data_IF_887601288425
#
_entry.id   IF_887601288425
#
_cell.length_a   1.000
_cell.length_b   1.000
_cell.length_c   1.000
_cell.angle_alpha   90.00
_cell.angle_beta   90.00
_cell.angle_gamma   90.00
#
_symmetry.space_group_name_H-M   'P 1'
#
loop_
_entity.id
_entity.type
_entity.pdbx_description
1 polymer ?
#
# COMPACT_ATOMS: atom_id res chain seq x y z
N UNK A 1 -21.24 -19.35 -9.50
CA UNK A 1 -20.33 -18.82 -8.77
C UNK A 1 -19.61 -17.24 -9.82
N UNK A 2 -19.44 -16.61 -9.29
CA UNK A 2 -18.58 -15.54 -10.23
C UNK A 2 -16.74 -15.97 -10.45
N UNK A 3 -16.46 -16.09 -11.37
CA UNK A 3 -15.01 -16.21 -12.01
C UNK A 3 -14.44 -14.60 -11.36
N UNK A 4 -13.53 -15.37 -10.70
CA UNK A 4 -12.41 -14.78 -9.59
C UNK A 4 -10.86 -13.75 -10.50
N UNK A 5 -11.20 -14.37 -11.82
CA UNK A 5 -10.17 -13.87 -12.87
C UNK A 5 -10.76 -12.48 -13.74
N UNK A 6 -12.18 -12.67 -13.80
CA UNK A 6 -12.63 -11.63 -14.31
C UNK A 6 -13.55 -10.48 -13.95
N UNK A 7 -13.13 -9.47 -15.51
CA UNK A 7 -13.67 -7.98 -14.83
C UNK A 7 -14.94 -8.07 -15.14
N UNK A 8 -15.86 -7.39 -14.42
CA UNK A 8 -17.37 -7.04 -14.49
C UNK A 8 -17.81 -5.69 -14.79
N UNK A 9 -18.08 -5.23 -16.08
CA UNK A 9 -18.07 -3.85 -16.05
C UNK A 9 -19.81 -3.17 -15.49
N UNK A 10 -20.90 -3.92 -15.35
CA UNK A 10 -22.19 -4.02 -15.10
C UNK A 10 -21.95 -3.32 -13.30
N UNK A 11 -21.02 -3.84 -12.65
CA UNK A 11 -20.95 -3.56 -11.15
C UNK A 11 -20.67 -2.49 -10.88
N UNK A 12 -21.04 -2.12 -9.40
CA UNK A 12 -20.76 -0.98 -9.01
C UNK A 12 -18.90 -0.55 -8.59
N UNK A 13 -18.57 -1.58 -8.46
CA UNK A 13 -16.75 -1.68 -7.98
C UNK A 13 -16.33 -1.12 -9.02
N UNK A 14 -14.73 -0.15 -9.07
CA UNK A 14 -14.63 0.86 -9.72
C UNK A 14 -13.24 -0.39 -10.44
N UNK A 15 -13.39 -0.39 -12.02
CA UNK A 15 -12.70 -1.39 -12.99
C UNK A 15 -11.40 -1.23 -12.32
N UNK A 16 -10.38 -0.55 -11.28
CA UNK A 16 -9.03 -0.65 -11.17
C UNK A 16 -9.03 -1.70 -9.49
N UNK A 17 -10.03 -1.19 -9.19
CA UNK A 17 -10.50 -2.31 -7.77
C UNK A 17 -10.48 -3.87 -8.32
N UNK A 18 -11.10 -3.73 -8.92
CA UNK A 18 -11.49 -5.25 -9.84
C UNK A 18 -9.92 -5.58 -10.18
N UNK A 19 -9.38 -5.21 -11.04
CA UNK A 19 -7.97 -5.61 -11.14
C UNK A 19 -7.13 -5.79 -10.34
N UNK A 20 -7.22 -4.75 -9.73
CA UNK A 20 -6.05 -4.65 -7.94
C UNK A 20 -6.39 -6.34 -7.69
N UNK A 21 -8.13 -6.64 -7.23
CA UNK A 21 -8.07 -7.93 -6.80
C UNK A 21 -8.09 -9.09 -6.85
N UNK A 22 -7.69 -8.88 -8.51
CA UNK A 22 -7.37 -10.02 -9.70
C UNK A 22 -5.83 -10.33 -9.21
N UNK A 23 -5.13 -8.92 -9.38
CA UNK A 23 -3.57 -9.01 -9.23
C UNK A 23 -2.94 -9.61 -7.95
N UNK A 24 -3.82 -8.94 -7.48
CA UNK A 24 -3.22 -9.47 -5.67
C UNK A 24 -3.64 -10.78 -5.25
N UNK A 25 -4.22 -11.76 -5.70
CA UNK A 25 -4.78 -12.66 -5.55
C UNK A 25 -4.05 -13.78 -6.29
N UNK A 26 -3.24 -13.46 -7.26
CA UNK A 26 -1.87 -13.93 -8.15
C UNK A 26 -1.11 -13.95 -6.99
N UNK A 27 -0.63 -12.79 -6.36
CA UNK A 27 0.98 -12.43 -5.82
C UNK A 27 0.44 -13.56 -4.72
N UNK A 28 -0.80 -12.95 -3.83
CA UNK A 28 -0.97 -14.28 -2.94
C UNK A 28 -1.04 -15.53 -2.67
N UNK A 29 -1.59 -15.90 -3.85
CA UNK A 29 -1.58 -17.62 -4.55
C UNK A 29 0.14 -18.25 -4.61
N UNK A 30 0.80 -17.27 -4.79
CA UNK A 30 2.35 -17.79 -5.28
C UNK A 30 1.98 -17.99 -6.83
N UNK A 31 0.96 -17.72 -7.81
CA UNK A 31 0.90 -17.60 -9.05
C UNK A 31 2.61 -16.54 -9.85
N UNK A 32 1.95 -15.61 -8.71
CA UNK A 32 3.23 -14.44 -9.18
C UNK A 32 4.45 -15.01 -7.83
N UNK A 33 5.36 -15.42 -8.41
CA UNK A 33 6.26 -15.74 -7.47
C UNK A 33 7.02 -14.43 -6.45
N UNK A 34 7.24 -14.45 -5.14
CA UNK A 34 8.20 -13.01 -4.87
C UNK A 34 9.72 -13.25 -5.72
N UNK A 35 10.16 -11.99 -6.35
CA UNK A 35 11.28 -11.64 -6.87
C UNK A 35 10.62 -11.92 -8.66
N UNK A 36 9.33 -12.58 -8.84
CA UNK A 36 9.28 -12.53 -10.35
C UNK A 36 8.99 -11.60 -11.04
N UNK A 37 9.22 -11.11 -12.38
CA UNK A 37 9.23 -10.23 -13.14
C UNK A 37 7.75 -10.18 -13.70
N UNK A 38 6.76 -8.65 -13.09
CA UNK A 38 5.64 -9.22 -13.90
C UNK A 38 5.57 -8.71 -15.21
N UNK A 39 4.48 -9.01 -15.91
CA UNK A 39 4.28 -8.15 -17.12
C UNK A 39 3.90 -7.06 -17.52
N UNK A 40 4.22 -6.06 -18.44
CA UNK A 40 3.91 -4.97 -18.73
C UNK A 40 2.53 -4.50 -17.78
N UNK A 41 2.43 -2.93 -17.81
CA UNK A 41 1.00 -2.56 -17.66
C UNK A 41 0.27 -2.55 -19.06
N UNK A 42 0.64 -2.66 -20.13
CA UNK A 42 0.50 -2.57 -22.03
C UNK A 42 -0.33 -4.58 -21.75
N UNK A 43 0.74 -4.91 -21.42
CA UNK A 43 -0.23 -6.88 -21.47
C UNK A 43 -0.88 -7.10 -20.58
N UNK A 44 -0.86 -6.59 -19.31
CA UNK A 44 -2.20 -6.97 -18.32
C UNK A 44 -3.17 -5.96 -18.67
N UNK A 45 -3.19 -5.07 -19.54
CA UNK A 45 -4.48 -4.00 -20.08
C UNK A 45 -4.94 -4.51 -21.22
N UNK A 46 -3.69 -5.48 -22.12
CA UNK A 46 -4.89 -6.67 -23.09
C UNK A 46 -5.65 -7.51 -22.49
N UNK A 47 -4.61 -8.21 -21.52
CA UNK A 47 -4.97 -9.60 -21.09
C UNK A 47 -6.25 -9.38 -20.14
N UNK A 48 -6.66 -8.28 -19.67
CA UNK A 48 -8.39 -7.94 -18.92
C UNK A 48 -8.78 -6.96 -19.66
N UNK A 49 -8.81 -6.60 -20.81
CA UNK A 49 -9.23 -5.79 -21.73
C UNK A 49 -9.84 -4.40 -20.67
N UNK A 50 -8.70 -3.71 -20.06
CA UNK A 50 -8.89 -2.64 -19.12
C UNK A 50 -7.86 -1.26 -20.08
N UNK A 51 -8.46 -0.32 -19.65
CA UNK A 51 -7.28 0.84 -19.86
C UNK A 51 -5.68 0.81 -19.56
N UNK A 52 -4.90 1.22 -19.89
CA UNK A 52 -3.87 1.51 -19.35
C UNK A 52 -3.36 2.05 -18.09
N UNK A 53 -4.23 2.97 -17.82
CA UNK A 53 -4.54 3.90 -16.67
C UNK A 53 -4.99 3.17 -15.32
N UNK A 54 -6.52 2.41 -15.83
CA UNK A 54 -6.61 1.40 -14.74
C UNK A 54 -5.68 0.35 -14.35
N UNK A 55 -4.38 0.42 -15.06
CA UNK A 55 -4.04 -0.92 -14.96
C UNK A 55 -3.14 -0.35 -13.65
N UNK A 56 -2.70 0.54 -14.62
CA UNK A 56 -1.66 1.17 -13.60
C UNK A 56 -1.78 2.26 -12.31
N UNK A 57 -2.67 2.49 -11.69
CA UNK A 57 -3.93 2.78 -11.08
C UNK A 57 -3.70 1.37 -9.86
N UNK A 58 -4.65 0.64 -10.46
CA UNK A 58 -3.66 -0.70 -9.88
C UNK A 58 -2.88 -1.55 -9.16
N UNK A 59 -1.88 -1.24 -10.15
CA UNK A 59 -0.48 -1.34 -9.83
C UNK A 59 0.30 -0.64 -8.94
N UNK A 60 -0.21 0.63 -8.57
CA UNK A 60 0.23 1.84 -8.07
C UNK A 60 -0.09 1.55 -6.48
N UNK A 61 -1.52 1.22 -6.39
CA UNK A 61 -1.86 0.79 -5.10
C UNK A 61 -1.29 -0.41 -4.73
N UNK A 62 -1.14 -1.62 -5.44
CA UNK A 62 -0.02 -3.11 -4.86
C UNK A 62 1.38 -2.32 -4.75
N UNK A 63 1.80 -1.33 -5.22
CA UNK A 63 3.58 -1.09 -5.03
C UNK A 63 3.20 -0.68 -3.41
N UNK A 64 2.24 0.39 -3.40
CA UNK A 64 2.26 1.06 -2.15
C UNK A 64 1.61 0.15 -0.68
N UNK A 65 1.06 -0.37 -1.19
CA UNK A 65 0.86 -1.70 -0.26
C UNK A 65 2.06 -2.60 0.03
N UNK A 66 3.04 -2.15 -0.96
CA UNK A 66 4.54 -3.22 -0.30
C UNK A 66 4.05 -4.44 -1.20
N UNK A 67 3.36 -4.80 -1.87
CA UNK A 67 3.46 -6.07 -2.85
C UNK A 67 4.09 -6.42 -3.87
N UNK A 68 4.21 -5.13 -4.56
CA UNK A 68 5.08 -4.83 -5.70
C UNK A 68 6.17 -3.67 -5.13
N UNK A 69 7.47 -3.54 -6.18
CA UNK A 69 8.48 -2.76 -6.39
C UNK A 69 8.51 -2.66 -7.68
N UNK A 70 8.82 -1.20 -7.85
CA UNK A 70 9.37 -1.33 -9.09
C UNK A 70 10.68 -0.21 -9.69
N UNK A 71 10.96 -0.93 -10.72
CA UNK A 71 12.94 -0.50 -10.76
C UNK A 71 13.10 -0.02 -11.94
N UNK A 72 13.43 1.15 -11.90
CA UNK A 72 13.60 1.88 -13.35
C UNK A 72 14.07 1.35 -14.28
N UNK A 73 13.64 1.26 -15.55
CA UNK A 73 14.50 0.68 -16.71
C UNK A 73 14.41 -1.18 -16.86
N UNK A 74 13.94 -1.90 -15.47
CA UNK A 74 13.85 -3.29 -15.13
C UNK A 74 12.77 -3.53 -14.82
N UNK A 75 11.66 -2.70 -14.73
CA UNK A 75 10.00 -3.11 -14.63
C UNK A 75 9.62 -3.26 -13.13
N UNK A 76 8.41 -3.94 -13.19
CA UNK A 76 7.98 -4.27 -11.70
C UNK A 76 8.08 -5.49 -11.21
N UNK A 77 8.33 -5.80 -9.77
CA UNK A 77 8.72 -7.12 -9.80
C UNK A 77 7.45 -7.48 -8.22
N UNK A 78 7.47 -8.50 -7.68
CA UNK A 78 6.81 -9.22 -6.66
C UNK A 78 7.76 -8.71 -5.58
N UNK A 79 7.37 -8.02 -4.63
CA UNK A 79 7.53 -7.75 -3.18
C UNK A 79 7.99 -9.11 -2.82
N UNK A 80 8.89 -9.29 -1.61
CA UNK A 80 8.54 -10.41 0.07
C UNK A 80 7.68 -9.37 0.74
N UNK A 81 6.86 -9.65 0.55
CA UNK A 81 5.08 -8.65 0.97
C UNK A 81 4.98 -9.86 2.63
N UNK A 82 5.73 -11.36 2.39
CA UNK A 82 5.52 -11.72 3.74
C UNK A 82 6.37 -12.18 4.62
N UNK A 83 7.85 -11.61 4.51
CA UNK A 83 8.90 -10.93 5.17
C UNK A 83 9.03 -9.55 6.03
N UNK A 84 8.13 -8.91 5.48
CA UNK A 84 7.72 -7.86 6.05
C UNK A 84 8.24 -6.76 7.64
N UNK A 85 7.78 -8.74 8.16
CA UNK A 85 8.43 -8.58 9.52
C UNK A 85 9.81 -9.15 10.35
N UNK A 86 10.65 -9.69 9.26
CA UNK A 86 12.05 -10.28 9.62
C UNK A 86 12.85 -9.90 8.61
N UNK A 87 12.67 -8.50 8.06
CA UNK A 87 13.73 -7.94 7.45
C UNK A 87 15.46 -7.24 8.51
N UNK A 88 16.07 -7.63 7.96
CA UNK A 88 17.84 -6.96 8.68
C UNK A 88 17.54 -5.59 8.26
N UNK A 89 16.91 -4.90 8.70
CA UNK A 89 17.36 -3.25 8.24
C UNK A 89 18.67 -2.69 8.81
N UNK A 90 19.24 -2.35 8.14
CA UNK A 90 20.68 -1.36 8.60
C UNK A 90 20.19 -0.65 9.83
N UNK A 91 21.34 -0.34 10.65
CA UNK A 91 21.32 0.67 11.57
C UNK A 91 21.55 1.86 11.13
N UNK A 92 21.92 2.35 9.89
CA UNK A 92 22.23 3.37 9.60
C UNK A 92 20.36 4.50 9.08
N UNK A 93 20.86 5.51 8.73
CA UNK A 93 19.77 6.17 8.47
C UNK A 93 18.55 5.79 7.76
N UNK A 94 19.45 4.75 6.55
CA UNK A 94 18.47 4.52 5.60
C UNK A 94 17.65 3.28 5.78
N UNK A 95 18.08 3.03 7.17
CA UNK A 95 17.47 1.46 7.28
C UNK A 95 16.60 2.03 8.39
N UNK A 96 16.60 3.34 9.23
CA UNK A 96 15.66 3.52 9.66
C UNK A 96 14.67 4.23 9.37
N UNK A 97 14.86 5.03 7.91
CA UNK A 97 13.61 5.32 6.96
C UNK A 97 12.84 4.42 6.46
N UNK A 98 13.79 3.30 5.56
CA UNK A 98 12.75 1.60 5.97
C UNK A 98 11.75 1.61 6.42
N UNK A 99 11.89 1.50 8.11
CA UNK A 99 11.40 0.59 8.78
C UNK A 99 10.30 1.88 8.98
N UNK A 100 10.15 3.46 8.72
CA UNK A 100 8.99 4.42 8.89
C UNK A 100 8.19 4.14 7.93
N UNK A 101 8.50 4.12 6.52
CA UNK A 101 7.55 4.01 5.51
C UNK A 101 7.05 2.72 5.69
N UNK A 102 7.40 1.45 6.29
CA UNK A 102 7.03 0.38 6.36
C UNK A 102 5.63 0.71 7.58
N UNK A 103 5.77 1.13 8.43
CA UNK A 103 4.62 1.26 9.43
C UNK A 103 3.97 2.39 8.86
N UNK A 104 3.98 3.35 8.11
CA UNK A 104 3.33 4.44 7.23
C UNK A 104 2.68 3.92 6.25
N UNK A 105 2.59 2.74 5.88
CA UNK A 105 2.49 2.12 4.86
C UNK A 105 0.63 1.31 5.28
N UNK A 106 0.88 1.04 6.07
CA UNK A 106 -0.84 0.31 6.63
C UNK A 106 -1.49 1.27 7.40
N UNK A 107 -0.84 1.95 7.39
CA UNK A 107 -2.07 3.23 8.10
C UNK A 107 -2.41 3.92 6.83
N UNK A 108 -1.92 3.90 5.91
CA UNK A 108 -2.35 4.51 4.61
C UNK A 108 -3.22 3.72 4.29
N UNK A 109 -3.31 2.62 3.95
CA UNK A 109 -3.99 1.19 3.26
C UNK A 109 -5.26 0.95 4.20
N UNK A 110 -5.19 0.85 5.71
CA UNK A 110 -6.59 1.56 6.37
C UNK A 110 -7.32 2.51 6.17
N UNK A 111 -6.82 3.67 6.14
CA UNK A 111 -7.08 4.85 5.77
C UNK A 111 -8.13 5.08 4.78
N UNK A 112 -7.31 4.06 3.48
CA UNK A 112 -8.22 3.87 2.33
C UNK A 112 -9.31 2.95 2.35
N UNK A 113 -9.16 1.98 2.62
CA UNK A 113 -10.26 1.32 3.39
C UNK A 113 -11.48 1.32 3.70
N UNK A 114 -11.24 2.17 4.87
CA UNK A 114 -12.01 2.95 5.82
C UNK A 114 -12.88 3.64 5.13
N UNK A 115 -12.51 4.20 4.22
CA UNK A 115 -12.99 5.80 3.05
C UNK A 115 -13.50 4.94 1.88
N UNK A 116 -13.49 3.67 1.57
CA UNK A 116 -14.40 2.67 0.60
C UNK A 116 -15.10 2.14 1.09
N UNK A 117 -15.00 1.44 2.63
CA UNK A 117 -16.31 1.11 3.17
C UNK A 117 -17.07 2.45 3.20
N UNK A 118 -17.07 3.89 3.55
CA UNK A 118 -17.73 4.70 3.80
C UNK A 118 -18.50 5.19 2.69
N UNK A 119 -18.00 4.90 1.27
CA UNK A 119 -18.62 5.50 -0.12
C UNK A 119 -19.83 4.10 0.03
N UNK A 120 -19.44 2.99 0.19
CA UNK A 120 -20.11 1.69 0.19
C UNK A 120 -21.50 1.31 1.42
N UNK A 121 -21.17 2.07 2.52
CA UNK A 121 -22.03 2.01 3.65
C UNK A 121 -23.25 2.90 3.20
N UNK A 122 -22.81 4.52 2.28
CA UNK A 122 -23.78 5.35 2.27
C UNK A 122 -24.32 5.28 0.73
N UNK A 123 -24.01 3.71 -0.26
CA UNK A 123 -24.79 3.69 -1.23
C UNK A 123 -26.24 2.76 -0.92
N UNK A 124 -25.95 2.05 0.13
CA UNK A 124 -26.54 0.53 0.81
C UNK A 124 -27.65 0.95 1.94
N UNK A 125 -27.21 2.97 2.03
CA UNK A 125 -27.91 3.69 3.45
C UNK A 125 -29.45 3.16 3.44
N UNK A 126 -30.34 2.90 2.33
CA UNK A 126 -31.60 2.25 2.67
C UNK A 126 -32.07 1.22 3.16
N UNK A 127 -31.08 0.12 3.31
CA UNK A 127 -31.06 -1.40 4.13
C UNK A 127 -29.90 -1.27 5.03
N UNK A 128 -29.40 -0.43 5.40
CA UNK A 128 -28.87 -0.45 6.91
C UNK A 128 -29.19 0.27 8.14
N UNK A 129 -29.93 -0.81 9.19
CA UNK A 129 -30.81 -0.17 10.17
C UNK A 129 -29.69 0.64 11.48
N UNK A 130 -28.78 0.43 11.43
CA UNK A 130 -27.33 0.58 12.21
C UNK A 130 -26.19 1.65 11.52
N UNK A 131 -26.57 2.87 10.95
CA UNK A 131 -25.57 3.46 9.51
C UNK A 131 -24.78 4.38 10.26
N UNK A 132 -25.40 5.25 11.11
CA UNK A 132 -24.91 6.28 11.94
C UNK A 132 -23.72 5.51 12.95
N UNK A 133 -24.12 4.28 13.21
CA UNK A 133 -23.05 3.34 13.97
C UNK A 133 -21.60 3.66 13.28
N UNK A 134 -22.14 2.64 12.51
CA UNK A 134 -20.82 2.25 11.23
C UNK A 134 -20.19 3.79 10.85
N UNK A 135 -20.91 4.75 10.28
CA UNK A 135 -20.45 6.24 10.07
C UNK A 135 -19.56 6.64 11.42
N UNK A 136 -19.64 6.47 12.33
CA UNK A 136 -19.30 6.67 13.76
C UNK A 136 -17.77 5.91 14.05
N UNK A 137 -18.10 4.91 13.65
CA UNK A 137 -16.69 4.28 13.50
C UNK A 137 -15.72 4.22 12.54
N UNK A 138 -16.00 4.56 11.64
CA UNK A 138 -15.54 4.65 10.19
C UNK A 138 -14.34 6.10 10.81
N UNK A 139 -15.47 7.34 11.42
CA UNK A 139 -15.21 8.33 11.68
C UNK A 139 -13.51 7.85 12.61
N UNK A 140 -13.88 7.48 13.63
CA UNK A 140 -13.33 7.03 14.64
C UNK A 140 -11.72 6.16 14.13
N UNK A 141 -11.68 5.21 13.77
CA UNK A 141 -10.61 5.00 12.57
C UNK A 141 -10.00 5.40 11.99
N UNK A 142 -10.31 6.56 11.19
CA UNK A 142 -9.70 7.48 10.08
C UNK A 142 -8.73 8.94 11.15
N UNK A 143 -9.43 9.22 12.35
CA UNK A 143 -8.63 9.88 13.16
C UNK A 143 -8.21 8.90 13.93
N UNK A 144 -7.60 8.07 14.55
CA UNK A 144 -6.59 6.71 15.24
C UNK A 144 -5.62 6.77 13.86
N UNK A 145 -5.79 6.64 12.81
CA UNK A 145 -4.92 6.61 11.53
C UNK A 145 -3.90 8.02 11.37
N UNK A 146 -4.89 8.87 11.28
CA UNK A 146 -4.59 10.14 11.69
C UNK A 146 -3.78 10.60 12.93
N UNK A 147 -3.88 10.39 13.92
CA UNK A 147 -3.16 10.17 15.14
C UNK A 147 -1.63 9.34 14.90
N UNK A 148 -1.97 8.30 14.48
CA UNK A 148 -0.93 7.15 14.11
C UNK A 148 0.42 8.06 13.29
N UNK A 149 -0.21 8.44 12.03
CA UNK A 149 0.57 8.97 11.38
C UNK A 149 1.17 10.54 11.75
N UNK A 150 0.73 10.79 12.28
CA UNK A 150 1.61 12.42 12.99
C UNK A 150 2.64 11.79 14.15
N UNK A 151 2.23 11.14 14.39
CA UNK A 151 3.56 10.44 15.97
C UNK A 151 4.21 9.76 14.71
N UNK A 152 4.68 9.02 13.77
CA UNK A 152 5.25 8.20 12.89
C UNK A 152 5.97 9.29 11.81
N UNK A 153 5.35 10.22 11.56
CA UNK A 153 6.20 11.29 10.97
C UNK A 153 7.25 11.94 11.72
N UNK A 154 6.98 11.81 12.87
CA UNK A 154 7.66 12.52 13.95
C UNK A 154 9.06 11.61 14.05
N UNK A 155 9.07 11.01 13.71
CA UNK A 155 10.45 9.43 13.69
C UNK A 155 11.12 9.52 12.13
N UNK A 156 10.26 10.17 11.06
CA UNK A 156 11.32 10.23 9.82
C UNK A 156 12.00 10.81 9.77
N UNK A 157 12.17 12.02 10.84
CA UNK A 157 13.54 13.20 10.72
C UNK A 157 14.38 12.49 12.23
N UNK A 158 14.39 11.34 12.55
CA UNK A 158 15.19 10.87 13.53
C UNK A 158 16.43 10.77 12.52
N UNK A 159 16.33 9.73 11.31
CA UNK A 159 17.50 9.37 10.86
C UNK A 159 18.55 11.00 10.24
N UNK A 160 18.03 12.14 9.77
CA UNK A 160 18.74 13.35 9.81
C UNK A 160 19.72 13.67 11.19
N UNK A 161 18.41 13.70 12.01
CA UNK A 161 19.28 14.04 13.21
C UNK A 161 20.17 13.37 13.97
N UNK A 162 20.29 11.75 13.30
CA UNK A 162 21.16 11.08 14.10
C UNK A 162 22.56 11.30 13.00
N UNK A 163 21.78 11.43 11.82
CA UNK A 163 23.02 11.95 11.26
C UNK A 163 24.24 13.21 11.29
N UNK A 164 23.54 13.91 11.90
CA UNK A 164 24.00 15.94 12.61
C UNK A 164 24.74 15.03 13.84
N UNK A 165 24.25 14.39 15.06
CA UNK A 165 25.15 13.94 15.73
C UNK A 165 26.58 13.28 15.23
N UNK A 166 26.36 12.36 14.96
CA UNK A 166 27.58 11.61 14.30
C UNK A 166 28.56 12.50 13.66
N UNK A 167 28.43 12.88 12.79
CA UNK A 167 29.06 14.31 12.58
C UNK A 167 29.64 15.10 13.32
N UNK A 168 29.20 15.57 14.08
CA UNK A 168 29.16 16.53 15.52
C UNK A 168 30.37 16.16 15.97
N UNK A 169 30.38 14.61 16.69
CA UNK A 169 30.80 13.94 17.46
C UNK A 169 32.22 13.77 16.87
N UNK A 170 32.52 13.51 15.41
CA UNK A 170 33.88 13.27 14.98
C UNK A 170 34.47 14.56 14.68
N UNK A 171 33.77 15.49 14.64
CA UNK A 171 35.17 16.97 14.94
C UNK A 171 35.37 17.09 15.80
N UNK A 172 34.36 16.97 16.85
CA UNK A 172 35.31 16.98 18.38
C UNK A 172 36.24 16.09 18.99
N UNK A 173 36.70 14.95 18.51
CA UNK A 173 38.00 14.40 18.58
C UNK A 173 38.84 14.32 17.93
N UNK A 174 39.36 15.72 17.35
CA UNK A 174 40.44 15.88 16.66
C UNK A 174 41.45 16.71 17.86
N UNK A 175 41.30 16.56 18.93
CA UNK A 175 42.16 17.51 19.57
C UNK A 175 43.08 16.69 20.87
#
# INVERSE_FOLDING_TARGET
MLNKNTIYRETPEKLYMQLYNILRRKIESGEWATGSLLPTEKEISILHQVSVITVRTAMSHLVKEGFLIRTQGKGTFVKDWKQSGNRNYGTDPKGLEAIFHEVNNPLAIIGEKAGLLGELLEEEKGAISNLNEYRKALRDIKQQISRAKKTTHGLTDLPQRIEVIKTSREKGGKK
#
